data_IF_110682422640
#
_entry.id   IF_110682422640
#
_cell.length_a   1.000
_cell.length_b   1.000
_cell.length_c   1.000
_cell.angle_alpha   90.00
_cell.angle_beta   90.00
_cell.angle_gamma   90.00
#
_symmetry.space_group_name_H-M   'P 1'
#
loop_
_entity.id
_entity.type
_entity.pdbx_description
1 polymer ?
#
# COMPACT_ATOMS: atom_id res chain seq x y z
N UNK A 1 27.01 -16.88 -3.41
CA UNK A 1 26.30 -16.25 -1.44
C UNK A 1 27.22 -15.40 -1.27
N UNK A 2 26.38 -14.27 -0.15
CA UNK A 2 27.29 -13.57 0.57
C UNK A 2 27.29 -14.26 1.71
N UNK A 3 26.32 -15.20 2.34
CA UNK A 3 27.28 -15.79 3.82
C UNK A 3 26.42 -17.55 3.77
N UNK A 4 27.36 -18.26 4.05
CA UNK A 4 27.47 -19.32 3.95
C UNK A 4 25.67 -20.18 5.43
N UNK A 5 24.83 -19.43 5.12
CA UNK A 5 23.87 -19.88 5.25
C UNK A 5 22.35 -20.61 4.83
N UNK A 6 21.63 -21.46 5.03
CA UNK A 6 20.21 -22.13 4.40
C UNK A 6 19.64 -20.63 4.47
N UNK A 7 18.75 -20.59 3.24
CA UNK A 7 18.03 -18.89 3.43
C UNK A 7 16.63 -19.63 2.68
N UNK A 8 15.20 -19.84 3.27
CA UNK A 8 13.97 -20.02 2.67
C UNK A 8 13.15 -18.77 2.31
N UNK A 9 12.61 -18.65 1.05
CA UNK A 9 11.91 -17.52 0.30
C UNK A 9 10.45 -17.02 1.26
N UNK A 10 10.28 -16.45 1.14
CA UNK A 10 8.78 -16.32 1.11
C UNK A 10 7.76 -15.12 0.95
N UNK A 11 6.53 -14.93 0.82
CA UNK A 11 6.00 -13.54 0.41
C UNK A 11 4.77 -13.58 1.66
N UNK A 12 4.50 -12.24 1.73
CA UNK A 12 3.19 -11.67 1.98
C UNK A 12 1.87 -11.48 1.15
N UNK A 13 0.55 -11.70 1.56
CA UNK A 13 -0.35 -11.10 0.72
C UNK A 13 -1.15 -11.27 1.17
N UNK A 14 -2.39 -10.28 0.77
CA UNK A 14 -3.91 -10.03 1.30
C UNK A 14 -4.60 -11.77 0.43
N UNK A 15 -5.61 -12.17 1.77
CA UNK A 15 -6.36 -13.25 1.38
C UNK A 15 -7.87 -13.07 1.90
N UNK A 16 -8.79 -12.52 0.77
CA UNK A 16 -9.96 -12.69 1.10
C UNK A 16 -10.73 -14.07 1.95
N UNK A 17 -11.45 -13.36 3.04
CA UNK A 17 -12.21 -14.49 4.16
C UNK A 17 -13.35 -14.30 3.98
N UNK A 18 -13.94 -14.01 2.57
CA UNK A 18 -14.97 -14.71 2.32
C UNK A 18 -15.15 -15.76 2.10
N UNK A 19 -16.87 -16.39 2.64
CA UNK A 19 -17.23 -17.82 2.95
C UNK A 19 -16.54 -18.50 4.43
N UNK A 20 -16.02 -17.75 5.20
CA UNK A 20 -15.45 -18.64 6.15
C UNK A 20 -16.01 -17.84 7.32
N UNK A 21 -15.55 -17.96 8.58
CA UNK A 21 -16.15 -17.56 9.75
C UNK A 21 -15.49 -16.38 10.36
N UNK A 22 -14.55 -15.84 9.30
CA UNK A 22 -13.82 -14.31 9.92
C UNK A 22 -14.46 -13.58 8.25
N UNK A 23 -15.36 -13.86 7.92
CA UNK A 23 -16.42 -12.73 6.73
C UNK A 23 -16.93 -11.68 7.62
N UNK A 24 -16.28 -10.70 6.80
CA UNK A 24 -16.54 -9.38 6.81
C UNK A 24 -15.95 -8.72 8.90
N UNK A 25 -14.94 -9.34 9.17
CA UNK A 25 -14.87 -9.64 10.61
C UNK A 25 -13.29 -8.33 10.16
N UNK A 26 -13.03 -7.52 10.78
CA UNK A 26 -11.21 -7.11 11.20
C UNK A 26 -10.71 -8.21 11.74
N UNK A 27 -9.61 -8.59 11.05
CA UNK A 27 -8.41 -9.34 11.57
C UNK A 27 -7.42 -8.44 11.59
N UNK A 28 -5.96 -8.22 10.83
CA UNK A 28 -4.72 -7.91 11.41
C UNK A 28 -4.85 -6.66 9.78
N UNK A 29 -5.62 -6.62 8.82
CA UNK A 29 -5.56 -5.82 8.10
C UNK A 29 -6.36 -4.46 8.76
N UNK A 30 -5.56 -3.25 9.18
CA UNK A 30 -6.22 -2.32 9.05
C UNK A 30 -7.18 -1.16 8.33
N UNK A 31 -7.23 -1.30 6.98
CA UNK A 31 -7.63 -0.75 6.11
C UNK A 31 -8.73 -1.26 5.19
N UNK A 32 -9.26 -3.11 5.45
CA UNK A 32 -10.35 -3.18 5.22
C UNK A 32 -11.11 -4.68 6.22
N UNK A 33 -12.13 -4.37 6.43
CA UNK A 33 -12.73 -5.78 6.73
C UNK A 33 -12.52 -7.07 6.21
N UNK A 34 -12.81 -8.73 6.31
CA UNK A 34 -12.93 -9.34 5.57
C UNK A 34 -11.83 -9.80 4.90
N UNK A 35 -10.68 -9.13 5.08
CA UNK A 35 -9.17 -9.19 4.30
C UNK A 35 -8.18 -9.64 5.21
N UNK A 36 -7.52 -10.27 4.90
CA UNK A 36 -6.47 -10.36 6.15
C UNK A 36 -4.79 -10.33 5.53
N UNK A 37 -3.92 -10.29 6.03
CA UNK A 37 -2.47 -10.47 5.60
C UNK A 37 -2.18 -11.86 5.92
N UNK A 38 -1.47 -12.86 5.08
CA UNK A 38 -0.53 -13.98 5.32
C UNK A 38 0.45 -14.65 4.93
N UNK A 39 1.46 -15.00 5.22
CA UNK A 39 2.42 -15.13 4.65
C UNK A 39 2.58 -16.57 4.13
N UNK A 40 3.25 -17.00 2.90
CA UNK A 40 3.48 -18.36 2.37
C UNK A 40 4.95 -18.22 2.99
N UNK A 41 6.25 -19.64 3.45
CA UNK A 41 6.62 -19.18 3.89
C UNK A 41 7.50 -20.43 3.84
N UNK A 42 8.90 -20.91 3.24
CA UNK A 42 9.73 -22.20 2.79
C UNK A 42 8.97 -22.37 1.58
N UNK A 43 8.98 -21.68 0.70
CA UNK A 43 8.51 -21.77 -0.77
C UNK A 43 9.90 -22.35 -1.38
N UNK A 44 9.83 -23.36 -1.89
CA UNK A 44 10.72 -24.32 -2.72
C UNK A 44 11.49 -23.02 -4.05
N UNK A 45 12.65 -23.03 -4.46
CA UNK A 45 12.84 -22.17 -5.46
C UNK A 45 12.78 -22.79 -6.50
N UNK A 46 12.45 -23.76 -7.08
CA UNK A 46 11.66 -24.38 -8.28
C UNK A 46 10.14 -23.73 -8.24
N UNK A 47 9.81 -23.65 -7.39
CA UNK A 47 8.53 -23.20 -7.48
C UNK A 47 8.27 -22.09 -7.55
N UNK A 48 9.37 -20.58 -7.35
CA UNK A 48 9.33 -19.87 -7.51
C UNK A 48 8.38 -19.30 -8.66
N UNK A 49 8.63 -19.42 -10.06
CA UNK A 49 8.31 -19.00 -11.10
C UNK A 49 6.73 -19.07 -11.21
N UNK A 50 6.76 -20.44 -11.05
CA UNK A 50 5.04 -21.16 -10.53
C UNK A 50 4.24 -20.06 -9.83
N UNK A 51 4.80 -19.98 -8.66
CA UNK A 51 4.04 -18.94 -7.52
C UNK A 51 3.73 -17.90 -8.37
N UNK A 52 5.13 -16.86 -8.87
CA UNK A 52 4.98 -15.53 -9.74
C UNK A 52 3.95 -15.44 -10.80
N UNK A 53 3.60 -16.42 -11.67
CA UNK A 53 2.58 -16.60 -12.43
C UNK A 53 0.96 -16.88 -11.74
N UNK A 54 1.30 -17.06 -10.46
CA UNK A 54 -0.17 -17.33 -9.88
C UNK A 54 -0.71 -16.26 -9.11
N UNK A 55 0.39 -15.06 -9.22
CA UNK A 55 -0.04 -14.27 -8.48
C UNK A 55 0.11 -12.85 -9.28
N UNK A 56 -0.25 -13.38 -10.83
CA UNK A 56 0.44 -12.15 -11.70
C UNK A 56 -0.71 -11.48 -11.55
N UNK A 57 -2.15 -11.96 -12.07
CA UNK A 57 -3.59 -11.30 -12.29
C UNK A 57 -3.77 -10.60 -10.54
N UNK A 58 -3.23 -10.88 -10.02
CA UNK A 58 -3.31 -10.69 -8.39
C UNK A 58 -2.57 -8.67 -8.25
N UNK A 59 -1.60 -9.13 -8.95
CA UNK A 59 -0.13 -7.86 -8.93
C UNK A 59 -1.28 -6.82 -9.88
N UNK A 60 -1.75 -7.60 -11.03
CA UNK A 60 -2.65 -6.33 -12.25
C UNK A 60 -3.68 -5.85 -11.72
N UNK A 61 -4.87 -6.49 -11.05
CA UNK A 61 -5.51 -6.03 -10.03
C UNK A 61 -5.24 -4.94 -9.06
N UNK A 62 -4.46 -5.22 -8.40
CA UNK A 62 -3.72 -3.89 -7.87
C UNK A 62 -2.56 -2.74 -8.20
N UNK A 63 -2.85 -2.85 -9.42
CA UNK A 63 -2.37 -1.79 -10.90
C UNK A 63 -3.50 -0.98 -10.86
N UNK A 64 -4.52 -1.51 -11.28
CA UNK A 64 -5.81 -1.46 -11.59
C UNK A 64 -6.37 -0.53 -10.75
N UNK A 65 -6.51 -0.83 -9.30
CA UNK A 65 -7.21 -0.17 -8.08
C UNK A 65 -6.01 1.08 -7.80
N UNK A 66 -5.09 0.99 -7.79
CA UNK A 66 -4.03 1.86 -7.64
C UNK A 66 -4.57 2.81 -8.68
N UNK A 67 -4.13 2.87 -9.79
CA UNK A 67 -4.60 3.81 -10.98
C UNK A 67 -5.91 4.48 -10.93
N UNK A 68 -6.52 3.66 -10.16
CA UNK A 68 -8.29 3.93 -10.21
C UNK A 68 -8.32 5.36 -8.70
N UNK A 69 -7.25 4.53 -7.92
CA UNK A 69 -7.56 5.82 -6.74
C UNK A 69 -6.65 7.21 -6.61
N UNK A 70 -5.61 7.30 -7.60
CA UNK A 70 -5.22 8.35 -8.09
C UNK A 70 -5.97 9.24 -9.27
N UNK A 71 -6.59 8.46 -10.09
CA UNK A 71 -8.14 8.94 -10.28
C UNK A 71 -8.44 10.24 -9.58
N UNK A 72 -9.32 8.93 -8.64
CA UNK A 72 -9.51 9.78 -7.54
C UNK A 72 -9.43 10.92 -6.76
N UNK A 73 -8.01 10.94 -6.41
CA UNK A 73 -7.34 11.81 -6.05
C UNK A 73 -7.63 12.98 -6.88
N UNK A 74 -6.77 12.88 -7.89
CA UNK A 74 -6.86 13.92 -9.10
C UNK A 74 -8.15 14.64 -8.86
N UNK A 75 -8.96 14.09 -9.31
CA UNK A 75 -10.14 14.43 -8.92
C UNK A 75 -10.89 15.42 -7.77
N UNK A 76 -10.61 15.34 -6.80
CA UNK A 76 -10.39 15.74 -5.54
C UNK A 76 -9.55 17.47 -5.45
N UNK A 77 -8.28 17.09 -6.06
CA UNK A 77 -7.31 17.88 -5.57
C UNK A 77 -6.69 18.66 -6.75
N UNK A 78 -7.55 19.94 -7.19
CA UNK A 78 -7.26 20.62 -8.48
C UNK A 78 -5.83 20.70 -8.56
N UNK A 79 -4.94 21.28 -7.49
CA UNK A 79 -3.88 21.74 -7.92
C UNK A 79 -2.82 20.64 -8.07
N UNK A 80 -2.98 19.74 -7.61
CA UNK A 80 -2.23 18.80 -7.66
C UNK A 80 -2.62 17.77 -8.52
N UNK A 81 -1.81 16.82 -9.27
CA UNK A 81 -2.07 16.02 -10.27
C UNK A 81 -0.92 15.08 -10.24
N UNK A 82 -1.43 13.61 -9.90
CA UNK A 82 -0.25 12.86 -10.34
C UNK A 82 -0.42 11.57 -11.16
N UNK A 83 0.59 11.37 -11.53
CA UNK A 83 0.36 10.18 -12.42
C UNK A 83 1.40 8.78 -12.01
N UNK A 84 0.42 8.09 -12.03
CA UNK A 84 0.79 6.48 -11.29
C UNK A 84 2.30 5.72 -11.98
N UNK A 85 1.70 5.47 -12.84
CA UNK A 85 3.51 5.16 -13.61
C UNK A 85 4.58 6.34 -13.97
N UNK A 86 4.34 7.50 -13.90
CA UNK A 86 5.53 8.17 -13.39
C UNK A 86 5.80 8.43 -11.96
N UNK A 87 4.94 8.86 -11.03
CA UNK A 87 4.76 9.30 -9.81
C UNK A 87 4.72 8.09 -8.58
N UNK A 88 4.48 7.69 -9.18
CA UNK A 88 3.97 6.24 -7.92
C UNK A 88 4.74 4.81 -7.85
N UNK A 89 4.57 4.36 -9.25
CA UNK A 89 5.56 3.04 -9.58
C UNK A 89 6.89 3.17 -9.19
N UNK A 90 8.03 3.78 -9.57
CA UNK A 90 9.08 4.23 -9.38
C UNK A 90 9.26 4.02 -8.08
N UNK A 91 8.24 4.41 -6.79
CA UNK A 91 8.64 4.49 -5.75
C UNK A 91 8.67 2.97 -4.89
N UNK A 92 8.24 2.31 -5.80
CA UNK A 92 8.30 0.60 -6.03
C UNK A 92 9.17 -0.26 -5.83
N UNK A 93 9.51 -1.38 -5.66
CA UNK A 93 10.61 -2.06 -6.36
C UNK A 93 9.98 -3.38 -6.87
N UNK A 94 8.97 -2.63 -7.90
CA UNK A 94 8.14 -3.99 -8.61
C UNK A 94 8.90 -4.80 -9.71
N UNK A 95 9.94 -4.46 -10.09
CA UNK A 95 10.93 -5.23 -10.71
C UNK A 95 12.30 -5.82 -10.20
N UNK A 96 11.53 -5.77 -9.10
CA UNK A 96 12.79 -6.77 -7.97
C UNK A 96 11.13 -7.65 -7.22
N UNK A 97 10.20 -7.59 -7.41
CA UNK A 97 8.84 -8.62 -6.75
C UNK A 97 8.43 -7.77 -5.56
N UNK A 98 8.37 -6.20 -5.71
CA UNK A 98 7.80 -5.75 -4.82
C UNK A 98 6.83 -5.11 -4.96
N UNK A 99 5.61 -4.65 -4.56
CA UNK A 99 4.49 -4.59 -4.72
C UNK A 99 4.13 -2.82 -4.52
N UNK A 100 2.97 -2.03 -5.01
CA UNK A 100 2.38 -1.41 -4.67
C UNK A 100 1.39 -1.03 -3.60
N UNK A 101 1.88 -0.41 -2.98
CA UNK A 101 0.65 0.13 -1.53
C UNK A 101 0.13 1.38 -1.39
N UNK A 102 -0.78 1.82 -0.42
CA UNK A 102 -1.47 2.83 -0.18
C UNK A 102 -0.33 3.81 0.21
N UNK A 103 0.44 3.34 0.72
CA UNK A 103 1.76 4.12 1.41
C UNK A 103 2.31 4.69 0.08
N UNK A 104 3.04 3.96 -1.08
CA UNK A 104 3.14 4.24 -1.90
C UNK A 104 2.51 5.81 -2.39
N UNK A 105 1.24 5.48 -2.76
CA UNK A 105 0.37 6.96 -3.13
C UNK A 105 0.46 7.84 -2.44
N UNK A 106 0.71 7.56 -1.23
CA UNK A 106 0.22 8.72 0.04
C UNK A 106 1.81 9.49 -0.12
N UNK A 107 2.83 8.64 0.15
CA UNK A 107 4.18 9.24 -0.44
C UNK A 107 4.41 10.24 -1.70
N UNK A 108 4.01 9.67 -2.55
CA UNK A 108 3.73 10.52 -3.91
C UNK A 108 3.26 11.69 -3.76
N UNK A 109 2.21 11.75 -3.16
CA UNK A 109 1.41 12.84 -2.58
C UNK A 109 1.76 13.96 -1.86
N UNK A 110 2.54 13.45 -0.86
CA UNK A 110 3.42 14.46 0.23
C UNK A 110 4.08 14.89 -0.42
N UNK A 111 5.36 14.48 -1.36
CA UNK A 111 6.25 15.03 -2.04
C UNK A 111 5.79 15.70 -2.93
N UNK A 112 4.30 15.27 -3.51
CA UNK A 112 3.80 16.52 -3.99
C UNK A 112 3.22 17.96 -4.00
N UNK A 113 3.13 17.87 -2.76
CA UNK A 113 2.59 18.66 -2.07
C UNK A 113 3.79 19.62 -1.09
N UNK A 114 4.68 19.02 -0.74
CA UNK A 114 5.94 19.65 -0.58
C UNK A 114 6.89 20.53 -1.94
N UNK A 115 6.79 20.20 -3.12
CA UNK A 115 6.90 20.45 -4.17
C UNK A 115 6.01 22.08 -4.71
N UNK A 116 4.85 21.39 -4.04
CA UNK A 116 4.17 22.74 -4.31
C UNK A 116 4.09 23.90 -3.87
N UNK A 117 3.75 23.47 -2.56
CA UNK A 117 2.90 24.30 -1.41
C UNK A 117 4.61 25.05 -0.47
N UNK A 118 5.88 23.29 -0.45
CA UNK A 118 6.90 23.67 0.42
C UNK A 118 6.38 23.02 1.52
N UNK A 119 7.11 23.50 3.08
CA UNK A 119 7.25 22.67 3.90
C UNK A 119 6.38 23.73 4.91
N UNK A 120 6.87 23.63 6.45
CA UNK A 120 5.98 24.78 7.92
C UNK A 120 4.08 24.79 7.16
N UNK A 121 4.15 26.05 7.95
CA UNK A 121 3.09 26.80 7.63
C UNK A 121 2.69 27.04 6.08
N UNK A 122 2.74 26.79 5.32
CA UNK A 122 2.50 26.87 3.77
C UNK A 122 1.91 25.07 3.74
N UNK A 123 2.64 24.31 4.01
CA UNK A 123 2.30 22.61 3.73
C UNK A 123 0.57 22.78 4.87
N UNK A 124 0.99 23.08 6.02
CA UNK A 124 0.06 22.94 7.22
C UNK A 124 -1.29 23.93 6.22
N UNK A 125 -1.22 25.00 5.71
CA UNK A 125 -2.30 25.48 5.04
C UNK A 125 -2.94 24.96 4.07
N UNK A 126 -2.08 24.47 3.02
CA UNK A 126 -2.25 23.63 1.95
C UNK A 126 -3.34 22.31 2.28
N UNK A 127 -3.02 21.76 3.34
CA UNK A 127 -3.80 20.49 3.80
C UNK A 127 -5.11 20.98 4.45
N UNK A 128 -5.23 21.91 4.88
CA UNK A 128 -6.63 22.41 5.77
C UNK A 128 -7.63 23.36 4.50
N UNK A 129 -6.61 23.75 4.12
CA UNK A 129 -7.66 24.93 3.34
C UNK A 129 -7.84 23.96 1.69
N UNK A 130 -7.30 23.60 0.95
CA UNK A 130 -7.07 22.82 -0.27
C UNK A 130 -7.74 21.69 -0.17
N UNK A 131 -7.31 20.95 1.26
CA UNK A 131 -7.67 19.58 1.17
C UNK A 131 -8.90 19.38 2.50
N UNK A 132 -9.15 20.31 2.81
CA UNK A 132 -9.92 19.91 4.30
C UNK A 132 -9.60 19.06 5.54
N UNK A 133 -8.41 18.77 5.31
CA UNK A 133 -7.93 18.37 6.74
C UNK A 133 -7.67 18.65 7.84
N UNK A 134 -8.55 18.24 8.70
CA UNK A 134 -8.17 18.82 10.57
C UNK A 134 -6.85 18.34 10.88
N UNK A 135 -6.01 19.25 11.19
CA UNK A 135 -4.87 18.76 12.01
C UNK A 135 -4.99 19.00 13.55
N UNK A 136 -4.42 17.71 14.36
CA UNK A 136 -4.20 18.06 15.14
C UNK A 136 -3.20 18.42 15.91
N UNK A 137 -3.47 19.30 17.39
CA UNK A 137 -1.67 20.26 17.54
C UNK A 137 -0.68 19.49 17.73
N UNK A 138 -0.58 18.43 17.73
CA UNK A 138 0.36 17.61 17.37
C UNK A 138 1.13 17.88 15.86
N UNK A 139 0.45 17.23 15.18
CA UNK A 139 0.28 17.13 13.88
C UNK A 139 0.63 18.51 13.22
N UNK A 140 0.12 19.67 13.93
CA UNK A 140 1.06 20.74 13.53
C UNK A 140 2.00 20.84 13.94
N UNK A 141 2.28 20.58 15.25
CA UNK A 141 4.11 21.17 15.64
C UNK A 141 4.68 19.98 14.55
N UNK A 142 4.36 18.77 14.30
CA UNK A 142 5.56 18.02 14.10
C UNK A 142 5.68 18.45 12.52
N UNK A 143 4.40 19.40 11.76
CA UNK A 143 4.72 19.84 10.58
C UNK A 143 5.09 21.09 10.54
N UNK A 144 5.21 21.78 11.49
CA UNK A 144 6.06 22.92 11.88
C UNK A 144 7.68 22.82 12.10
N UNK A 145 8.28 21.79 12.06
CA UNK A 145 9.72 21.73 11.62
C UNK A 145 10.25 21.09 10.62
N UNK A 146 10.12 22.04 9.92
CA UNK A 146 10.98 22.54 8.27
C UNK A 146 12.26 21.53 8.09
N UNK A 147 13.18 21.64 9.42
CA UNK A 147 14.27 20.63 9.28
C UNK A 147 14.75 19.48 9.20
N UNK A 148 13.46 19.01 9.20
CA UNK A 148 12.89 17.25 9.82
C UNK A 148 12.96 16.43 8.54
N UNK A 149 14.21 15.62 8.47
CA UNK A 149 15.24 14.73 7.07
C UNK A 149 13.85 13.91 6.90
N UNK A 150 12.66 13.42 7.67
CA UNK A 150 11.84 12.74 7.30
C UNK A 150 10.50 13.01 7.39
N UNK A 151 10.35 14.50 6.54
CA UNK A 151 9.31 15.50 6.84
C UNK A 151 8.13 14.82 6.04
N UNK A 152 8.38 14.41 4.42
CA UNK A 152 7.46 13.75 4.07
C UNK A 152 6.69 12.21 4.80
N UNK A 153 8.00 11.34 5.27
CA UNK A 153 6.91 10.42 6.01
C UNK A 153 5.93 10.74 7.50
N UNK A 154 6.53 11.96 7.68
CA UNK A 154 5.28 12.36 8.85
C UNK A 154 4.13 13.13 8.18
N UNK A 155 4.21 13.79 6.65
CA UNK A 155 2.99 14.39 6.33
C UNK A 155 1.95 12.80 5.44
N UNK A 156 3.01 11.97 5.01
CA UNK A 156 2.63 10.83 4.50
C UNK A 156 1.66 10.00 5.14
N UNK A 157 1.84 10.09 6.55
CA UNK A 157 1.01 9.12 8.00
C UNK A 157 -0.16 10.45 8.24
N UNK A 158 0.04 11.24 7.92
CA UNK A 158 -1.04 12.60 8.45
C UNK A 158 -2.37 12.26 7.16
N UNK A 159 -1.84 12.22 5.74
CA UNK A 159 -2.64 12.03 4.94
C UNK A 159 -3.01 10.49 4.71
N UNK A 160 -2.48 9.21 4.98
CA UNK A 160 -2.68 8.10 5.35
C UNK A 160 -4.07 8.23 6.10
N UNK A 161 -3.77 8.48 7.20
CA UNK A 161 -4.70 8.77 8.26
C UNK A 161 -6.19 9.19 7.75
N UNK A 162 -6.29 10.50 7.54
CA UNK A 162 -7.18 11.61 7.36
C UNK A 162 -7.72 11.80 5.79
N UNK A 163 -6.70 11.69 4.50
CA UNK A 163 -6.90 11.75 3.38
C UNK A 163 -7.64 10.69 2.88
N UNK A 164 -6.67 9.06 2.60
CA UNK A 164 -6.94 8.28 2.24
C UNK A 164 -8.13 7.54 2.21
N UNK A 165 -9.23 7.73 3.35
CA UNK A 165 -10.49 6.97 3.66
C UNK A 165 -11.51 7.43 2.50
N UNK A 166 -11.38 8.83 2.25
CA UNK A 166 -11.69 9.65 1.03
C UNK A 166 -11.93 8.87 -0.64
N UNK A 167 -10.83 8.23 -0.81
CA UNK A 167 -10.10 7.82 -2.07
C UNK A 167 -10.12 6.75 -1.84
N UNK A 168 -9.97 5.77 -1.04
CA UNK A 168 -10.09 4.21 -0.70
C UNK A 168 -10.79 3.78 -1.60
N UNK A 169 -10.31 2.42 -2.11
CA UNK A 169 -10.97 1.29 -3.10
C UNK A 169 -10.76 -0.13 -2.52
N UNK A 170 -11.81 -1.19 -1.97
CA UNK A 170 -11.70 -2.09 -1.57
C UNK A 170 -10.72 -2.74 -2.44
N UNK A 171 -10.06 -4.07 -1.86
CA UNK A 171 -9.40 -4.92 -2.59
C UNK A 171 -9.43 -6.21 -2.95
N UNK A 172 -10.97 -6.11 -3.48
CA UNK A 172 -11.65 -7.95 -3.64
C UNK A 172 -11.13 -8.50 -4.26
N UNK A 173 -10.60 -7.61 -5.49
CA UNK A 173 -10.18 -8.06 -7.26
C UNK A 173 -8.66 -8.62 -6.88
N UNK A 174 -7.77 -8.19 -6.03
CA UNK A 174 -6.53 -8.31 -5.44
C UNK A 174 -6.38 -8.97 -4.56
N UNK A 175 -7.54 -10.19 -3.95
CA UNK A 175 -6.79 -10.86 -3.06
C UNK A 175 -8.12 -12.30 -3.03
N UNK A 176 -6.69 -13.48 -3.61
CA UNK A 176 -7.20 -14.47 -3.53
C UNK A 176 -8.04 -15.92 -2.35
N UNK A 177 -8.70 -16.36 -2.57
CA UNK A 177 -9.72 -16.84 -1.17
C UNK A 177 -8.71 -17.56 -0.36
N UNK A 178 -9.24 -18.11 0.80
CA UNK A 178 -8.07 -18.50 1.58
C UNK A 178 -7.91 -20.13 1.38
N UNK A 179 -8.89 -20.56 0.65
CA UNK A 179 -9.07 -22.23 -0.20
C UNK A 179 -7.99 -21.94 -1.07
N UNK A 180 -7.94 -21.03 -2.22
CA UNK A 180 -7.00 -20.84 -3.27
C UNK A 180 -5.51 -21.02 -2.90
N UNK A 181 -5.57 -20.19 -1.77
CA UNK A 181 -4.03 -20.01 -0.79
C UNK A 181 -3.62 -21.23 -0.14
N UNK A 182 -4.69 -21.66 0.46
CA UNK A 182 -4.18 -23.36 1.33
C UNK A 182 -4.11 -24.20 0.49
N UNK A 183 -4.88 -24.48 -0.87
CA UNK A 183 -4.00 -25.25 -1.99
C UNK A 183 -3.21 -25.32 -2.77
N UNK A 184 -2.76 -23.97 -2.94
CA UNK A 184 -1.47 -23.30 -3.54
C UNK A 184 -0.21 -23.83 -2.57
N UNK A 185 -0.24 -23.72 -1.20
CA UNK A 185 0.40 -23.82 -0.18
C UNK A 185 1.08 -25.61 -0.24
N UNK A 186 0.15 -26.50 -0.15
CA UNK A 186 0.49 -27.81 -0.41
C UNK A 186 0.47 -28.55 -1.71
N UNK A 187 0.32 -27.99 -2.86
CA UNK A 187 0.65 -28.06 -4.07
C UNK A 187 2.14 -27.97 -3.87
N UNK A 188 3.07 -26.82 -3.53
CA UNK A 188 4.19 -26.11 -3.71
C UNK A 188 4.76 -27.05 -2.85
N UNK A 189 4.20 -27.21 -1.38
CA UNK A 189 4.85 -27.96 -0.20
C UNK A 189 5.21 -26.47 0.72
N UNK A 190 4.83 -25.67 0.62
CA UNK A 190 4.87 -24.39 1.41
C UNK A 190 4.05 -24.32 2.59
N UNK A 191 4.50 -23.60 3.76
CA UNK A 191 3.56 -23.46 5.07
C UNK A 191 2.72 -21.94 4.94
N UNK A 192 1.71 -22.35 5.39
CA UNK A 192 1.00 -20.87 5.54
C UNK A 192 0.87 -20.37 6.50
N UNK A 193 0.79 -19.32 7.24
CA UNK A 193 0.76 -18.24 8.32
C UNK A 193 0.18 -17.53 8.17
#
# INVERSE_FOLDING_TARGET
RILDMPVTVGMECRVSMAGTSLEGRRTNNPDQAGVSYMTIQSVPHDSIEYLNARFAPYREARHRRSRAMIRRMNQLLRDIELDYDRDVLPLSRTSEGGGVTERHLMYALARRIVQRAGRGSAAIGFLEDAMGVALSPKQRAQLSDIGYPFYEYDLLGILKSSFLPGIYIDADEECPSLDEIAGLCRDIDALLC
#
